data_IF_518707944066
#
_entry.id   IF_518707944066
#
_cell.length_a   1.000
_cell.length_b   1.000
_cell.length_c   1.000
_cell.angle_alpha   90.00
_cell.angle_beta   90.00
_cell.angle_gamma   90.00
#
_symmetry.space_group_name_H-M   'P 1'
#
loop_
_entity.id
_entity.type
_entity.pdbx_description
1 polymer ?
#
# COMPACT_ATOMS: atom_id res chain seq x y z
N UNK A 1 14.34 -60.02 -6.88
CA UNK A 1 14.48 -59.11 -5.58
C UNK A 1 15.21 -57.61 -4.86
N UNK A 2 16.13 -57.89 -6.09
CA UNK A 2 16.99 -56.21 -6.39
C UNK A 2 16.22 -55.23 -6.98
N UNK A 3 15.57 -55.41 -7.56
CA UNK A 3 14.86 -54.60 -8.56
C UNK A 3 13.30 -54.01 -7.87
N UNK A 4 12.88 -54.46 -6.89
CA UNK A 4 11.70 -53.80 -5.80
C UNK A 4 12.28 -52.67 -4.97
N UNK A 5 13.62 -52.68 -4.45
CA UNK A 5 13.62 -52.23 -3.33
C UNK A 5 14.50 -50.52 -3.92
N UNK A 6 14.32 -50.66 -5.57
CA UNK A 6 15.21 -49.17 -5.94
C UNK A 6 13.85 -48.59 -6.84
N UNK A 7 12.96 -49.28 -6.97
CA UNK A 7 11.90 -48.85 -7.31
C UNK A 7 10.93 -48.14 -5.72
N UNK A 8 11.21 -48.75 -5.03
CA UNK A 8 10.58 -48.14 -3.43
C UNK A 8 11.29 -47.05 -2.98
N UNK A 9 12.85 -46.97 -3.57
CA UNK A 9 13.47 -45.80 -2.92
C UNK A 9 12.98 -44.65 -3.40
N UNK A 10 13.04 -45.12 -5.26
CA UNK A 10 12.93 -43.65 -6.04
C UNK A 10 11.06 -43.28 -5.77
N UNK A 11 10.43 -43.92 -5.07
CA UNK A 11 9.28 -43.39 -5.07
C UNK A 11 8.87 -42.81 -3.46
N UNK A 12 9.66 -43.19 -2.52
CA UNK A 12 10.03 -42.37 -1.74
C UNK A 12 10.63 -40.82 -1.56
N UNK A 13 11.99 -41.42 -2.71
CA UNK A 13 12.48 -39.74 -3.07
C UNK A 13 11.76 -38.72 -3.80
N UNK A 14 10.59 -38.91 -4.26
CA UNK A 14 9.86 -38.60 -5.28
C UNK A 14 8.53 -37.95 -4.28
N UNK A 15 8.18 -38.36 -3.26
CA UNK A 15 7.47 -38.05 -2.13
C UNK A 15 7.76 -37.25 -1.65
N UNK A 16 8.87 -37.32 -0.73
CA UNK A 16 9.88 -36.08 0.09
C UNK A 16 10.20 -35.11 -0.86
N UNK A 17 10.50 -35.15 -2.08
CA UNK A 17 10.54 -33.42 -2.74
C UNK A 17 9.01 -33.52 -3.28
N UNK A 18 8.04 -33.83 -3.41
CA UNK A 18 6.76 -33.16 -3.35
C UNK A 18 6.07 -32.63 -2.38
N UNK A 19 6.71 -33.71 -0.71
CA UNK A 19 6.80 -32.47 0.17
C UNK A 19 7.23 -31.57 0.52
N UNK A 20 8.56 -31.45 0.33
CA UNK A 20 9.30 -30.44 0.10
C UNK A 20 8.85 -29.33 -0.56
N UNK A 21 8.63 -29.42 -1.60
CA UNK A 21 8.21 -28.19 -2.59
C UNK A 21 6.63 -28.00 -1.92
N UNK A 22 5.98 -29.08 -1.81
CA UNK A 22 4.19 -28.11 -0.93
C UNK A 22 4.66 -27.20 0.42
N UNK A 23 5.47 -27.60 1.32
CA UNK A 23 6.49 -26.70 2.48
C UNK A 23 6.86 -25.46 2.12
N UNK A 24 7.53 -25.56 0.79
CA UNK A 24 7.94 -24.07 0.10
C UNK A 24 6.84 -23.28 -0.45
N UNK A 25 6.02 -23.94 -0.69
CA UNK A 25 4.87 -23.11 -1.63
C UNK A 25 3.86 -22.75 -0.47
N UNK A 26 3.60 -23.38 1.11
CA UNK A 26 2.77 -23.10 2.19
C UNK A 26 3.78 -21.82 3.13
N UNK A 27 4.88 -21.56 2.95
CA UNK A 27 5.66 -20.30 3.64
C UNK A 27 4.83 -19.33 3.36
N UNK A 28 3.94 -18.47 3.93
CA UNK A 28 3.87 -17.26 3.63
C UNK A 28 4.94 -16.08 3.41
N UNK A 29 5.20 -16.38 1.87
CA UNK A 29 6.41 -14.91 1.82
C UNK A 29 6.13 -13.92 2.95
N UNK A 30 7.47 -13.70 3.47
CA UNK A 30 7.38 -12.49 4.51
C UNK A 30 7.20 -11.50 3.16
N UNK A 31 6.25 -11.09 3.72
CA UNK A 31 5.82 -9.50 2.78
C UNK A 31 6.51 -8.17 3.80
N UNK A 32 7.40 -7.75 3.24
CA UNK A 32 7.82 -6.44 3.47
C UNK A 32 6.18 -5.66 3.31
N UNK A 33 6.53 -4.81 4.41
CA UNK A 33 5.87 -3.29 4.69
C UNK A 33 6.48 -2.84 3.51
N UNK A 34 5.41 -1.74 2.82
CA UNK A 34 5.59 -0.64 2.07
C UNK A 34 6.06 0.11 1.76
N UNK A 35 5.48 1.19 3.15
CA UNK A 35 5.35 2.00 3.91
C UNK A 35 6.51 1.80 4.51
N UNK A 36 7.60 1.95 4.25
CA UNK A 36 8.94 1.82 5.00
C UNK A 36 8.81 3.01 6.17
N UNK A 37 9.66 3.06 7.69
CA UNK A 37 9.66 4.30 8.35
C UNK A 37 10.26 5.30 7.63
N UNK A 38 11.70 4.51 6.38
CA UNK A 38 12.10 5.70 5.72
C UNK A 38 11.23 6.49 5.00
N UNK A 39 9.93 6.07 4.47
CA UNK A 39 9.24 6.71 3.90
C UNK A 39 8.22 7.45 4.52
N UNK A 40 7.92 7.24 5.78
CA UNK A 40 7.04 7.65 6.83
C UNK A 40 7.84 9.05 7.39
N UNK A 41 9.25 9.12 7.11
CA UNK A 41 9.80 10.31 8.12
C UNK A 41 9.97 11.11 6.60
N UNK A 42 9.51 11.17 5.24
CA UNK A 42 10.03 12.17 4.52
C UNK A 42 8.69 13.65 4.47
N UNK A 43 9.20 14.79 3.87
CA UNK A 43 8.46 15.93 4.15
C UNK A 43 8.05 15.43 3.09
N UNK A 44 6.48 14.78 2.69
CA UNK A 44 5.77 15.12 1.52
C UNK A 44 4.47 16.09 1.67
N UNK A 45 4.44 16.54 0.28
CA UNK A 45 2.99 17.36 0.20
C UNK A 45 2.08 16.99 -0.63
N UNK A 46 1.13 16.74 -0.46
CA UNK A 46 -0.18 16.49 -1.11
C UNK A 46 -1.34 17.68 -2.01
N UNK A 47 -1.00 18.05 -3.00
CA UNK A 47 -1.78 18.76 -4.03
C UNK A 47 -2.67 18.39 -4.84
N UNK A 48 -3.83 19.25 -4.76
CA UNK A 48 -4.79 19.32 -5.76
C UNK A 48 -5.08 20.78 -6.73
N UNK A 49 -5.14 20.39 -7.63
CA UNK A 49 -5.58 21.97 -8.89
C UNK A 49 -6.53 21.29 -9.45
N UNK A 50 -7.49 21.98 -9.62
CA UNK A 50 -8.77 22.32 -10.15
C UNK A 50 -8.48 23.57 -11.58
N UNK A 51 -8.28 22.94 -12.79
CA UNK A 51 -8.03 23.79 -13.79
C UNK A 51 -9.03 24.57 -14.61
N UNK A 52 -10.57 24.45 -13.36
CA UNK A 52 -11.80 25.14 -14.17
C UNK A 52 -11.75 26.21 -13.25
N UNK A 53 -11.68 25.86 -11.84
CA UNK A 53 -11.80 27.10 -10.88
C UNK A 53 -10.73 27.71 -10.84
N UNK A 54 -9.49 27.28 -10.68
CA UNK A 54 -8.25 27.78 -10.52
C UNK A 54 -7.86 27.28 -9.69
N UNK A 55 -8.68 26.54 -8.17
CA UNK A 55 -8.55 26.86 -7.14
C UNK A 55 -7.30 25.10 -6.63
N UNK A 56 -6.49 26.01 -5.71
CA UNK A 56 -5.11 24.87 -5.28
C UNK A 56 -5.77 24.81 -4.08
N UNK A 57 -5.75 23.36 -3.16
CA UNK A 57 -5.44 23.03 -2.62
C UNK A 57 -4.11 21.84 -2.13
N UNK A 58 -3.29 22.29 -0.70
CA UNK A 58 -2.42 21.84 -0.17
C UNK A 58 -2.09 21.32 0.59
N UNK A 59 -1.59 20.11 1.40
CA UNK A 59 -1.53 19.45 2.62
C UNK A 59 -0.35 18.82 2.56
N UNK A 60 0.23 19.03 3.64
CA UNK A 60 1.23 18.76 4.38
C UNK A 60 0.93 16.74 5.17
N UNK A 61 2.08 16.24 4.81
CA UNK A 61 1.22 14.93 4.68
C UNK A 61 2.65 14.41 5.44
N UNK A 62 2.16 13.50 6.68
CA UNK A 62 2.97 13.07 7.92
C UNK A 62 1.96 11.47 7.61
N UNK A 63 3.01 10.59 7.73
CA UNK A 63 2.86 8.84 7.88
C UNK A 63 3.84 8.45 9.00
N UNK A 64 2.96 7.57 9.62
CA UNK A 64 3.06 6.85 10.72
C UNK A 64 2.79 5.25 10.52
N UNK A 65 4.09 4.24 10.74
CA UNK A 65 4.04 2.93 10.17
C UNK A 65 4.32 1.98 10.92
N UNK A 66 3.68 1.49 11.76
CA UNK A 66 3.59 0.06 12.26
C UNK A 66 3.08 -1.29 11.00
N UNK A 67 4.50 -1.89 10.59
CA UNK A 67 4.11 -3.32 9.80
C UNK A 67 3.96 -2.82 8.52
N UNK A 68 2.40 -3.97 8.21
CA UNK A 68 1.51 -3.48 7.29
C UNK A 68 0.14 -2.62 7.76
N UNK A 69 0.60 -1.52 8.55
CA UNK A 69 -0.73 -0.79 9.08
C UNK A 69 0.17 0.74 9.38
N UNK A 70 -0.47 1.53 8.65
CA UNK A 70 0.33 3.05 8.94
C UNK A 70 -1.18 4.06 9.05
N UNK A 71 -0.88 5.09 9.68
CA UNK A 71 -1.72 6.73 9.85
C UNK A 71 -1.57 7.50 9.03
N UNK A 72 -2.28 8.08 8.05
CA UNK A 72 -1.60 8.65 7.41
C UNK A 72 -2.31 10.49 7.73
N UNK A 73 -2.01 10.97 8.45
CA UNK A 73 -2.23 12.29 8.74
C UNK A 73 -1.85 13.25 7.77
N UNK A 74 -2.99 14.17 7.40
CA UNK A 74 -3.02 15.52 6.68
C UNK A 74 -3.07 17.08 7.40
N UNK A 75 -2.39 17.76 7.03
CA UNK A 75 -2.89 18.92 7.60
C UNK A 75 -2.50 20.41 6.33
N UNK A 76 -3.14 21.30 6.45
CA UNK A 76 -3.26 22.17 5.43
C UNK A 76 -1.93 23.42 6.27
N UNK A 77 -1.52 23.80 5.17
CA UNK A 77 -0.63 24.84 5.74
C UNK A 77 -1.17 26.27 6.18
N UNK A 78 -2.27 26.32 5.04
CA UNK A 78 -3.17 27.66 5.12
C UNK A 78 -4.19 27.17 6.20
N UNK A 79 -4.63 26.50 6.29
CA UNK A 79 -5.77 26.18 7.38
C UNK A 79 -5.60 25.51 8.52
N UNK A 80 -4.89 25.87 9.95
CA UNK A 80 -5.00 25.49 11.00
C UNK A 80 -5.97 24.30 11.50
N UNK A 81 -6.97 24.91 10.98
CA UNK A 81 -8.31 24.17 11.53
C UNK A 81 -7.94 22.64 10.83
N UNK A 82 -7.74 22.61 10.04
CA UNK A 82 -7.57 21.31 8.50
C UNK A 82 -6.76 20.05 9.23
N UNK A 83 -7.54 19.09 9.59
CA UNK A 83 -6.71 18.19 9.71
C UNK A 83 -7.31 16.85 9.60
N UNK A 84 -6.64 15.86 8.64
CA UNK A 84 -7.65 14.65 8.27
C UNK A 84 -6.34 13.61 8.99
N UNK A 85 -7.31 12.54 9.25
CA UNK A 85 -6.55 11.41 9.73
C UNK A 85 -6.82 9.93 9.30
N UNK A 86 -6.25 9.20 8.44
CA UNK A 86 -6.51 8.12 7.91
C UNK A 86 -6.08 7.03 8.32
N UNK A 87 -6.44 5.68 8.31
CA UNK A 87 -5.77 4.72 8.56
C UNK A 87 -5.98 3.80 7.31
N UNK A 88 -4.60 3.32 7.04
CA UNK A 88 -4.32 2.46 5.90
C UNK A 88 -3.93 0.81 6.21
N UNK A 89 -4.37 -0.13 5.77
CA UNK A 89 -4.14 -1.70 6.22
C UNK A 89 -3.87 -2.20 4.95
N UNK A 90 -2.61 -2.62 4.42
CA UNK A 90 -2.07 -3.29 3.24
C UNK A 90 -2.45 -4.74 3.01
N UNK A 91 -3.17 -4.57 1.90
CA UNK A 91 -3.83 -5.64 1.65
C UNK A 91 -2.93 -6.56 0.64
N UNK A 92 -3.30 -7.98 0.90
CA UNK A 92 -2.00 -9.06 -0.09
C UNK A 92 -1.85 -8.44 -1.88
N UNK A 93 -0.71 -8.32 -1.98
CA UNK A 93 -0.40 -8.10 -3.13
C UNK A 93 -0.98 -9.10 -4.45
N UNK A 94 -1.88 -8.67 -5.26
CA UNK A 94 -2.84 -8.69 -6.30
C UNK A 94 -1.65 -8.90 -7.59
N UNK A 95 -1.53 -10.06 -8.65
CA UNK A 95 -0.57 -9.39 -9.46
C UNK A 95 -0.68 -8.17 -10.51
N UNK A 96 -1.36 -6.74 -9.98
CA UNK A 96 -1.13 -5.85 -10.89
C UNK A 96 -0.99 -5.03 -9.84
N UNK A 97 -0.77 -5.16 -8.47
CA UNK A 97 -0.39 -3.73 -7.06
C UNK A 97 -0.64 -3.93 -5.88
N UNK A 98 -0.62 -3.35 -5.01
CA UNK A 98 -1.13 -3.38 -3.15
C UNK A 98 -2.01 -2.58 -3.23
N UNK A 99 -3.19 -3.21 -2.96
CA UNK A 99 -4.26 -2.70 -2.07
C UNK A 99 -4.18 -2.28 -0.54
N UNK A 100 -4.52 -0.87 -0.59
CA UNK A 100 -4.83 -0.66 1.23
C UNK A 100 -6.64 -0.39 1.67
N UNK A 101 -6.57 -1.43 2.76
CA UNK A 101 -8.20 -0.72 2.98
C UNK A 101 -7.97 0.53 3.21
N UNK A 102 -9.08 1.63 3.72
CA UNK A 102 -8.85 2.91 3.95
C UNK A 102 -10.01 3.23 4.86
N UNK A 103 -9.53 3.42 6.14
CA UNK A 103 -10.68 4.23 7.23
C UNK A 103 -9.71 5.31 7.40
N UNK A 104 -11.15 6.13 7.45
CA UNK A 104 -11.36 7.30 8.24
C UNK A 104 -11.46 7.30 9.32
N UNK A 105 -10.33 8.15 10.19
CA UNK A 105 -10.65 7.98 11.65
C UNK A 105 -10.64 9.51 12.03
N UNK A 106 -10.22 10.65 11.68
CA UNK A 106 -10.32 11.95 12.11
C UNK A 106 -10.41 12.84 10.60
N UNK A 107 -11.67 13.82 11.01
CA UNK A 107 -11.70 14.84 9.64
C UNK A 107 -12.16 16.22 10.75
N UNK A 108 -11.30 17.40 10.79
CA UNK A 108 -12.06 19.06 10.81
C UNK A 108 -11.68 19.95 9.09
N UNK A 109 -12.63 20.62 9.06
CA UNK A 109 -12.12 21.82 8.16
C UNK A 109 -12.74 23.02 8.56
N UNK A 110 -12.77 23.96 8.08
CA UNK A 110 -13.34 24.73 7.59
C UNK A 110 -14.06 25.26 6.72
N UNK A 111 -14.31 24.43 5.79
CA UNK A 111 -15.29 24.94 4.42
C UNK A 111 -14.62 24.96 3.06
N UNK A 112 -13.25 25.06 3.67
CA UNK A 112 -12.22 25.62 2.34
C UNK A 112 -11.36 23.95 1.62
N UNK A 113 -12.02 22.64 1.85
CA UNK A 113 -11.51 21.58 1.79
C UNK A 113 -12.03 20.39 0.70
N UNK A 114 -12.47 21.34 -0.48
CA UNK A 114 -13.65 20.71 -1.90
C UNK A 114 -13.20 19.92 -2.07
N UNK A 115 -12.00 19.67 -2.70
CA UNK A 115 -11.24 18.96 -3.74
C UNK A 115 -11.29 17.38 -3.08
N UNK A 116 -10.75 17.71 -1.75
CA UNK A 116 -10.33 16.24 -1.07
C UNK A 116 -11.04 15.96 -0.54
N UNK A 117 -12.20 16.81 0.11
CA UNK A 117 -13.61 15.78 0.18
C UNK A 117 -14.10 15.42 -0.90
N UNK A 118 -14.19 15.86 -2.03
CA UNK A 118 -14.68 14.39 -2.97
C UNK A 118 -14.11 13.38 -3.13
N UNK A 119 -12.64 13.41 -2.83
CA UNK A 119 -11.76 12.14 -3.33
C UNK A 119 -12.45 11.65 -2.08
N UNK A 120 -12.32 11.99 -0.82
CA UNK A 120 -12.72 10.98 0.44
C UNK A 120 -14.29 10.16 0.57
N UNK A 121 -14.91 11.45 0.00
CA UNK A 121 -16.67 10.98 -0.29
C UNK A 121 -16.16 9.63 -1.31
N UNK A 122 -15.82 9.67 -2.46
CA UNK A 122 -15.28 8.13 -3.15
C UNK A 122 -14.86 7.36 -3.24
N UNK A 123 -13.61 7.57 -2.04
CA UNK A 123 -12.87 6.49 -1.97
C UNK A 123 -13.42 5.97 -0.21
N UNK A 124 -13.85 6.36 0.84
CA UNK A 124 -14.57 5.54 1.12
C UNK A 124 -15.72 4.51 0.99
N UNK A 125 -16.21 4.02 -0.15
CA UNK A 125 -16.93 3.16 -0.81
C UNK A 125 -16.60 2.48 -1.26
N UNK A 126 -15.13 2.46 -1.85
CA UNK A 126 -14.03 1.54 -2.75
C UNK A 126 -12.80 1.59 -2.62
N UNK A 127 -12.32 1.78 -1.45
CA UNK A 127 -10.77 1.75 -0.72
C UNK A 127 -10.27 2.52 -1.63
N UNK A 128 -9.03 2.60 -1.45
CA UNK A 128 -7.73 3.70 -2.35
C UNK A 128 -7.29 1.78 -2.63
N UNK A 129 -7.04 1.93 -4.10
CA UNK A 129 -6.26 0.73 -4.55
C UNK A 129 -4.68 2.19 -5.26
N UNK A 130 -3.34 1.57 -4.17
CA UNK A 130 -2.21 2.23 -4.67
C UNK A 130 -1.86 0.98 -5.59
N UNK A 131 -1.56 1.53 -6.96
CA UNK A 131 -0.90 0.15 -8.15
C UNK A 131 0.34 0.80 -8.20
N UNK A 132 1.11 -0.40 -7.83
CA UNK A 132 2.47 -0.87 -7.92
C UNK A 132 2.93 -0.94 -9.67
N UNK A 133 3.91 -0.12 -9.93
CA UNK A 133 4.75 -0.49 -10.94
C UNK A 133 5.84 -0.19 -11.34
N UNK A 134 6.45 -1.55 -11.70
CA UNK A 134 7.47 -1.79 -11.96
C UNK A 134 8.60 -1.31 -13.10
N UNK A 135 9.80 -0.81 -12.43
CA UNK A 135 10.36 -0.45 -13.75
C UNK A 135 11.77 -0.98 -13.60
N UNK A 136 12.57 -1.67 -14.30
CA UNK A 136 13.59 -2.33 -13.75
C UNK A 136 13.90 -2.62 -12.49
N UNK A 137 14.59 -1.77 -11.65
CA UNK A 137 14.90 -2.42 -10.11
C UNK A 137 14.83 -1.87 -9.53
N UNK A 138 13.76 -0.77 -10.00
CA UNK A 138 11.93 -0.29 -8.75
C UNK A 138 11.43 -0.34 -9.34
N UNK A 139 10.68 -0.56 -7.62
CA UNK A 139 9.14 -0.81 -7.70
C UNK A 139 8.85 0.82 -7.10
N UNK A 140 7.60 1.08 -8.13
CA UNK A 140 7.16 2.61 -7.59
C UNK A 140 5.45 1.93 -6.99
N UNK A 141 5.26 3.08 -6.10
CA UNK A 141 3.93 3.26 -5.87
C UNK A 141 3.02 4.27 -6.45
N UNK A 142 1.91 3.98 -6.83
CA UNK A 142 1.35 5.00 -7.37
C UNK A 142 0.00 5.59 -6.89
N UNK A 143 -0.32 6.41 -6.13
CA UNK A 143 -1.36 6.51 -5.91
C UNK A 143 -2.22 6.92 -6.38
N UNK A 144 -4.07 7.51 -6.07
CA UNK A 144 -4.85 7.84 -7.05
C UNK A 144 -5.03 9.02 -7.33
N UNK A 145 -3.91 10.09 -6.82
CA UNK A 145 -3.93 11.63 -6.74
C UNK A 145 -2.85 11.74 -7.74
N UNK A 146 -2.18 10.41 -8.27
CA UNK A 146 -1.19 10.89 -9.54
C UNK A 146 0.46 10.91 -8.85
N UNK A 147 0.50 10.88 -7.82
CA UNK A 147 1.48 10.60 -6.69
C UNK A 147 2.58 9.49 -7.04
N UNK A 148 3.88 9.68 -7.43
CA UNK A 148 4.71 8.34 -7.86
C UNK A 148 5.72 8.22 -6.87
N UNK A 149 5.86 7.11 -5.88
CA UNK A 149 6.98 6.88 -4.77
C UNK A 149 7.75 5.83 -5.41
N UNK A 150 9.28 6.03 -5.45
CA UNK A 150 9.52 4.51 -5.29
C UNK A 150 10.25 3.59 -3.80
N UNK A 151 10.15 2.62 -3.89
CA UNK A 151 10.61 1.63 -2.85
C UNK A 151 11.48 1.12 -3.40
N UNK A 152 12.00 0.16 -2.15
CA UNK A 152 13.54 -0.10 -2.62
C UNK A 152 12.71 -1.78 -2.22
#
# INVERSE_FOLDING_TARGET
>A
MKWQTVSISLLLATLVTLLVAALIKQLPGQQEALITPQFAGEDLQLGYYDLLSRQREVYDTSIDSNGKTSIMTLTSPNDSRFVLKIYLQQHNSAFRGVTFDYQLVYFAESHQARMIKSILGDSGRNGIAFVTVRSKDKRLLVTPSGQIYSYY
#
